data_IF_676832604806
#
_entry.id   IF_676832604806
#
_cell.length_a   1.000
_cell.length_b   1.000
_cell.length_c   1.000
_cell.angle_alpha   90.00
_cell.angle_beta   90.00
_cell.angle_gamma   90.00
#
_symmetry.space_group_name_H-M   'P 1'
#
loop_
_entity.id
_entity.type
_entity.pdbx_description
1 polymer ?
#
# COMPACT_ATOMS: atom_id res chain seq x y z
N UNK A 1 -24.23 16.85 5.20
CA UNK A 1 -23.32 16.31 4.91
C UNK A 1 -22.80 15.68 3.28
N UNK A 2 -23.46 17.03 2.77
CA UNK A 2 -23.48 16.89 1.45
C UNK A 2 -22.30 18.24 0.66
N UNK A 3 -21.59 18.47 1.50
CA UNK A 3 -20.72 19.79 1.09
C UNK A 3 -18.89 19.25 0.98
N UNK A 4 -18.64 18.02 1.87
CA UNK A 4 -17.88 17.95 2.21
C UNK A 4 -16.82 16.33 1.04
N UNK A 5 -18.01 16.02 0.17
CA UNK A 5 -17.46 14.77 -0.93
C UNK A 5 -17.40 16.11 -1.92
N UNK A 6 -18.02 17.47 -1.89
CA UNK A 6 -17.39 18.09 -3.39
C UNK A 6 -16.01 18.55 -3.28
N UNK A 7 -15.60 19.34 -2.25
CA UNK A 7 -14.17 19.85 -2.21
C UNK A 7 -13.35 18.56 -2.42
N UNK A 8 -13.40 17.68 -1.88
CA UNK A 8 -12.52 16.53 -1.95
C UNK A 8 -12.83 16.15 -3.65
N UNK A 9 -14.11 16.15 -4.28
CA UNK A 9 -13.58 15.99 -5.74
C UNK A 9 -13.08 17.10 -6.92
N UNK A 10 -12.64 18.24 -6.46
CA UNK A 10 -12.21 19.12 -7.07
C UNK A 10 -10.60 19.38 -6.76
N UNK A 11 -9.91 18.46 -6.09
CA UNK A 11 -8.61 18.36 -5.23
C UNK A 11 -7.92 17.66 -6.42
N UNK A 12 -8.49 16.65 -7.23
CA UNK A 12 -8.05 15.22 -7.87
C UNK A 12 -7.47 15.74 -9.08
N UNK A 13 -8.24 16.29 -10.04
CA UNK A 13 -7.90 16.97 -11.14
C UNK A 13 -6.82 17.58 -11.51
N UNK A 14 -6.27 18.45 -10.92
CA UNK A 14 -4.33 19.24 -10.65
C UNK A 14 -3.62 18.17 -10.26
N UNK A 15 -3.79 16.95 -10.02
CA UNK A 15 -2.69 16.15 -9.21
C UNK A 15 -1.49 15.39 -10.59
N UNK A 16 -2.77 15.29 -11.48
CA UNK A 16 -1.90 14.23 -13.12
C UNK A 16 -1.66 15.04 -13.94
N UNK A 17 -2.05 16.68 -14.23
CA UNK A 17 -2.19 17.02 -15.67
C UNK A 17 -1.25 18.32 -15.55
N UNK A 18 0.23 17.13 -15.69
CA UNK A 18 1.44 18.31 -16.21
C UNK A 18 1.47 17.87 -17.15
N UNK A 19 1.08 17.31 -18.30
CA UNK A 19 1.32 17.39 -19.99
C UNK A 19 -0.21 17.05 -21.17
N UNK A 20 -0.52 17.89 -20.85
CA UNK A 20 -1.83 18.27 -21.19
C UNK A 20 -2.16 19.47 -22.22
N UNK A 21 -1.40 20.11 -22.96
CA UNK A 21 -2.19 21.63 -23.85
C UNK A 21 -3.45 20.67 -23.89
N UNK A 22 -4.74 21.65 -23.28
CA UNK A 22 -6.13 21.12 -23.43
C UNK A 22 -6.62 22.32 -24.27
N UNK A 23 -5.96 22.51 -25.26
CA UNK A 23 -5.97 23.56 -26.43
C UNK A 23 -6.23 22.74 -27.45
N UNK A 24 -5.46 21.04 -27.46
CA UNK A 24 -5.29 20.21 -28.89
C UNK A 24 -6.92 19.06 -29.03
N UNK A 25 -7.85 19.52 -28.13
CA UNK A 25 -9.08 18.84 -27.69
C UNK A 25 -10.53 19.20 -28.85
N UNK A 26 -9.87 20.01 -29.46
CA UNK A 26 -10.79 20.69 -30.51
C UNK A 26 -10.40 20.42 -32.11
N UNK A 27 -9.07 20.50 -32.41
CA UNK A 27 -8.76 20.21 -33.99
C UNK A 27 -8.11 18.72 -34.17
N UNK A 28 -8.07 17.78 -33.23
CA UNK A 28 -8.18 16.55 -33.59
C UNK A 28 -8.95 15.52 -34.78
N UNK A 29 -9.28 16.16 -35.75
CA UNK A 29 -9.93 15.10 -36.98
C UNK A 29 -10.28 13.66 -36.22
N UNK A 30 -11.15 13.86 -37.08
CA UNK A 30 -11.90 12.42 -37.69
C UNK A 30 -10.92 11.39 -38.33
N UNK A 31 -10.08 11.51 -37.85
CA UNK A 31 -9.35 9.73 -39.01
C UNK A 31 -10.25 8.46 -38.17
N UNK A 32 -11.16 8.45 -39.51
CA UNK A 32 -11.48 7.50 -39.89
C UNK A 32 -11.25 5.82 -39.19
N UNK A 33 -11.71 5.48 -38.70
CA UNK A 33 -11.69 3.48 -37.94
C UNK A 33 -12.34 2.88 -39.29
N UNK A 34 -11.56 3.09 -40.90
CA UNK A 34 -11.97 1.78 -41.45
C UNK A 34 -11.52 0.67 -41.44
N UNK A 35 -12.35 -0.86 -41.01
CA UNK A 35 -11.78 -1.73 -41.06
C UNK A 35 -11.37 -2.54 -42.39
N UNK A 36 -9.79 -2.16 -42.52
CA UNK A 36 -9.02 -2.90 -43.53
C UNK A 36 -9.41 -4.37 -42.77
N UNK A 37 -9.83 -4.75 -44.46
CA UNK A 37 -10.28 -5.93 -45.17
C UNK A 37 -8.90 -6.60 -45.07
N UNK A 38 -8.67 -7.20 -44.46
CA UNK A 38 -7.24 -8.43 -44.28
C UNK A 38 -8.01 -9.71 -44.77
N UNK A 39 -7.69 -10.04 -45.73
CA UNK A 39 -8.18 -11.42 -46.32
C UNK A 39 -7.51 -12.68 -45.22
N UNK A 40 -7.95 -13.61 -45.25
CA UNK A 40 -8.40 -15.13 -45.01
C UNK A 40 -7.50 -15.54 -44.39
N UNK A 41 -7.36 -16.53 -43.37
CA UNK A 41 -7.15 -18.16 -42.86
C UNK A 41 -5.64 -17.57 -41.61
N UNK A 42 -6.46 -17.61 -40.57
CA UNK A 42 -6.22 -18.21 -39.75
C UNK A 42 -7.01 -18.05 -38.55
N UNK A 43 -7.47 -19.06 -37.78
CA UNK A 43 -7.71 -19.48 -36.65
C UNK A 43 -7.54 -18.44 -35.18
N UNK A 44 -7.22 -17.04 -35.78
CA UNK A 44 -7.22 -16.02 -34.62
C UNK A 44 -8.57 -16.11 -33.51
N UNK A 45 -7.85 -16.31 -32.12
CA UNK A 45 -8.59 -16.38 -30.91
C UNK A 45 -8.80 -15.02 -31.02
N UNK A 46 -10.33 -14.51 -31.13
CA UNK A 46 -10.31 -13.19 -31.27
C UNK A 46 -10.77 -12.87 -30.12
N UNK A 47 -9.50 -11.70 -29.70
CA UNK A 47 -8.69 -11.37 -28.47
C UNK A 47 -10.08 -10.44 -28.14
N UNK A 48 -10.42 -10.47 -26.83
CA UNK A 48 -11.87 -10.05 -26.00
C UNK A 48 -11.94 -8.50 -26.75
N UNK A 49 -10.86 -7.61 -26.25
CA UNK A 49 -10.39 -6.33 -26.87
C UNK A 49 -11.08 -5.96 -28.31
N UNK A 50 -10.38 -6.84 -29.31
CA UNK A 50 -10.99 -6.75 -30.72
C UNK A 50 -12.51 -6.89 -30.93
N UNK A 51 -13.41 -7.99 -29.96
CA UNK A 51 -14.50 -7.95 -30.03
C UNK A 51 -15.16 -6.92 -29.78
N UNK A 52 -15.12 -6.71 -28.30
CA UNK A 52 -15.75 -5.43 -27.37
C UNK A 52 -15.51 -4.19 -28.65
N UNK A 53 -14.03 -3.77 -28.85
CA UNK A 53 -13.99 -2.55 -29.94
C UNK A 53 -15.03 -2.44 -31.16
N UNK A 54 -15.02 -3.86 -31.98
CA UNK A 54 -15.91 -4.00 -32.92
C UNK A 54 -17.51 -3.40 -33.13
N UNK A 55 -17.97 -4.20 -31.48
CA UNK A 55 -19.27 -4.24 -31.01
C UNK A 55 -19.49 -2.34 -30.87
N UNK A 56 -18.74 -1.94 -29.60
CA UNK A 56 -19.11 -0.66 -29.67
C UNK A 56 -19.28 0.25 -31.18
N UNK A 57 -18.38 -0.19 -32.43
CA UNK A 57 -18.48 0.43 -33.14
C UNK A 57 -19.65 0.43 -34.12
N UNK A 58 -20.74 -0.24 -34.23
CA UNK A 58 -22.00 -0.38 -34.34
C UNK A 58 -23.09 0.84 -33.88
N UNK A 59 -22.76 1.63 -33.02
CA UNK A 59 -24.09 2.12 -32.47
C UNK A 59 -23.52 3.71 -33.48
N UNK A 60 -24.47 4.49 -33.62
CA UNK A 60 -23.94 5.91 -34.04
C UNK A 60 -24.24 7.28 -33.26
N UNK A 61 -23.18 7.73 -33.20
CA UNK A 61 -22.98 8.76 -32.22
C UNK A 61 -24.23 9.74 -32.20
N UNK A 62 -24.87 10.52 -31.33
CA UNK A 62 -25.82 11.29 -31.44
C UNK A 62 -24.81 12.83 -31.60
N UNK A 63 -26.41 13.56 -32.38
CA UNK A 63 -26.42 14.91 -32.82
C UNK A 63 -26.44 15.35 -31.41
N UNK A 64 -26.04 16.79 -31.36
CA UNK A 64 -25.89 17.64 -29.92
C UNK A 64 -28.08 17.96 -30.01
N UNK A 65 -28.70 17.64 -30.41
CA UNK A 65 -30.61 17.63 -30.49
C UNK A 65 -30.46 16.74 -30.07
N UNK A 66 -30.09 15.50 -30.62
CA UNK A 66 -30.39 14.06 -29.96
C UNK A 66 -30.20 13.96 -28.62
N UNK A 67 -29.00 14.69 -28.12
CA UNK A 67 -28.45 14.39 -26.89
C UNK A 67 -29.02 14.74 -25.82
N UNK A 68 -29.61 16.34 -26.34
CA UNK A 68 -30.91 16.69 -25.38
C UNK A 68 -31.78 16.09 -24.99
N UNK A 69 -32.73 15.83 -26.24
CA UNK A 69 -33.71 14.71 -26.38
C UNK A 69 -33.67 13.36 -25.29
N UNK A 70 -32.72 12.68 -25.47
CA UNK A 70 -32.11 11.29 -24.85
C UNK A 70 -32.29 11.82 -23.61
N UNK A 71 -31.40 12.76 -22.93
CA UNK A 71 -31.13 13.08 -21.82
C UNK A 71 -31.96 13.65 -21.12
N UNK A 72 -33.12 14.42 -21.47
CA UNK A 72 -34.13 14.63 -20.70
C UNK A 72 -35.47 13.78 -20.91
N UNK A 73 -34.84 12.14 -21.53
CA UNK A 73 -35.69 11.36 -21.20
C UNK A 73 -35.45 10.82 -19.87
N UNK A 74 -33.77 10.20 -19.86
CA UNK A 74 -33.29 9.95 -19.25
C UNK A 74 -33.20 10.13 -17.34
N UNK A 75 -33.44 11.84 -17.69
CA UNK A 75 -33.59 12.04 -16.32
C UNK A 75 -35.39 11.95 -15.85
N UNK A 76 -35.86 11.24 -16.93
CA UNK A 76 -37.52 11.14 -16.73
C UNK A 76 -37.35 9.54 -15.66
N UNK A 77 -36.34 8.79 -15.89
CA UNK A 77 -36.28 7.19 -15.41
C UNK A 77 -36.75 6.75 -16.99
N UNK A 78 -36.59 6.66 -18.12
CA UNK A 78 -36.76 5.98 -19.35
C UNK A 78 -35.43 5.18 -19.74
N UNK A 79 -35.73 3.90 -19.51
CA UNK A 79 -34.82 2.81 -19.60
C UNK A 79 -34.12 2.97 -20.71
N UNK A 80 -34.66 3.21 -21.98
CA UNK A 80 -34.30 2.69 -23.55
C UNK A 80 -33.25 4.12 -23.87
N UNK A 81 -34.07 5.54 -22.95
CA UNK A 81 -33.07 6.83 -23.39
C UNK A 81 -31.71 6.17 -22.61
N UNK A 82 -31.77 6.14 -21.74
CA UNK A 82 -30.20 6.00 -20.49
C UNK A 82 -29.73 4.96 -21.40
N UNK A 83 -29.95 3.79 -21.95
CA UNK A 83 -29.51 2.83 -22.71
C UNK A 83 -28.28 3.42 -23.92
N UNK A 84 -29.42 4.33 -24.57
CA UNK A 84 -29.17 4.96 -25.97
C UNK A 84 -28.29 5.79 -25.86
N UNK A 85 -28.03 6.51 -24.55
CA UNK A 85 -27.15 7.67 -24.27
C UNK A 85 -25.88 7.16 -23.88
N UNK A 86 -25.51 6.02 -22.96
CA UNK A 86 -24.57 4.99 -22.49
C UNK A 86 -23.96 4.50 -23.99
N UNK A 87 -24.73 3.23 -24.98
CA UNK A 87 -23.89 2.83 -26.17
C UNK A 87 -23.22 3.99 -26.85
N UNK A 88 -24.01 5.25 -27.07
CA UNK A 88 -23.42 6.21 -27.73
C UNK A 88 -22.17 6.49 -27.73
N UNK A 89 -21.87 6.60 -26.57
CA UNK A 89 -21.06 7.54 -26.11
C UNK A 89 -19.55 6.30 -25.47
N UNK A 90 -19.72 4.96 -26.16
CA UNK A 90 -18.92 4.03 -25.15
C UNK A 90 -17.51 4.38 -26.02
N UNK A 91 -17.57 4.83 -26.70
CA UNK A 91 -16.45 5.31 -27.73
C UNK A 91 -15.51 6.10 -26.81
N UNK A 92 -16.10 7.24 -26.50
CA UNK A 92 -15.59 8.29 -26.02
C UNK A 92 -14.97 7.70 -24.78
N UNK A 93 -15.37 6.81 -23.80
CA UNK A 93 -14.24 6.14 -22.60
C UNK A 93 -13.49 5.03 -23.41
N UNK A 94 -13.56 4.79 -24.42
CA UNK A 94 -12.12 3.78 -24.83
C UNK A 94 -11.09 5.16 -25.56
N UNK A 95 -11.38 6.18 -26.23
CA UNK A 95 -10.66 6.98 -26.62
C UNK A 95 -9.80 7.71 -25.32
N UNK A 96 -10.47 8.01 -23.94
CA UNK A 96 -9.69 8.01 -22.90
C UNK A 96 -9.32 7.26 -22.09
N UNK A 97 -8.99 6.22 -22.02
CA UNK A 97 -9.01 4.73 -21.14
C UNK A 97 -7.46 4.53 -21.87
N UNK A 98 -7.54 5.28 -23.29
CA UNK A 98 -5.99 4.75 -24.07
C UNK A 98 -4.95 5.61 -23.63
N UNK A 99 -5.08 6.92 -23.28
CA UNK A 99 -4.52 7.92 -22.72
C UNK A 99 -3.75 7.27 -20.80
N UNK A 100 -4.37 6.12 -20.26
CA UNK A 100 -3.95 5.51 -18.96
C UNK A 100 -3.28 4.28 -19.34
N UNK A 101 -2.86 3.82 -20.43
CA UNK A 101 -2.11 2.50 -20.84
C UNK A 101 -0.84 2.59 -20.10
N UNK A 102 -0.68 1.48 -19.59
CA UNK A 102 0.83 1.35 -18.84
C UNK A 102 0.92 1.79 -17.98
N UNK A 103 -0.15 2.43 -16.94
CA UNK A 103 -0.36 2.91 -15.59
C UNK A 103 -0.47 1.84 -14.36
N UNK A 104 -0.74 0.07 -14.78
CA UNK A 104 -0.65 -0.89 -13.98
C UNK A 104 -2.10 -1.51 -13.86
N UNK A 105 -2.65 -0.71 -14.56
CA UNK A 105 -4.03 -1.00 -14.97
C UNK A 105 -4.44 -1.88 -16.79
N UNK A 106 -5.37 -3.10 -17.33
CA UNK A 106 -5.46 -3.03 -18.05
C UNK A 106 -6.10 -2.49 -19.35
N UNK A 107 -6.28 -2.13 -20.55
CA UNK A 107 -7.32 -1.48 -21.46
C UNK A 107 -8.52 -1.63 -20.93
N UNK A 108 -9.14 -3.54 -21.16
CA UNK A 108 -10.32 -3.10 -20.57
C UNK A 108 -10.96 -2.98 -18.81
N UNK A 109 -9.90 -3.12 -17.90
CA UNK A 109 -10.53 -2.80 -16.48
C UNK A 109 -10.58 -1.04 -16.64
N UNK A 110 -9.69 -0.31 -18.05
CA UNK A 110 -9.37 1.23 -17.65
C UNK A 110 -10.95 1.41 -18.29
N UNK A 111 -11.62 0.81 -19.15
CA UNK A 111 -12.69 1.00 -20.18
C UNK A 111 -14.08 0.81 -19.38
N UNK A 112 -13.82 -0.70 -18.25
CA UNK A 112 -14.84 -0.64 -17.42
C UNK A 112 -15.06 0.31 -16.84
N UNK A 113 -13.85 0.56 -15.66
CA UNK A 113 -14.06 1.75 -14.72
C UNK A 113 -14.71 3.49 -15.44
N UNK A 114 -14.38 3.54 -16.36
CA UNK A 114 -13.92 4.58 -17.46
C UNK A 114 -16.22 4.14 -17.44
N UNK A 115 -16.38 3.41 -18.01
CA UNK A 115 -17.92 3.03 -18.37
C UNK A 115 -18.45 3.10 -17.17
N UNK A 116 -18.37 3.12 -15.64
CA UNK A 116 -19.09 3.44 -14.64
C UNK A 116 -19.01 5.01 -14.26
N UNK A 117 -17.76 5.81 -15.01
CA UNK A 117 -17.87 7.34 -14.98
C UNK A 117 -18.88 7.70 -15.70
N UNK A 118 -19.29 6.94 -16.97
CA UNK A 118 -19.74 7.10 -18.35
C UNK A 118 -21.38 7.37 -17.46
N UNK A 119 -22.01 6.02 -16.83
CA UNK A 119 -22.96 6.12 -16.37
C UNK A 119 -23.22 6.84 -15.79
N UNK A 120 -22.75 7.28 -14.29
CA UNK A 120 -22.61 8.80 -13.90
C UNK A 120 -23.24 9.78 -14.35
N UNK A 121 -22.25 10.19 -15.23
CA UNK A 121 -22.38 11.35 -16.47
C UNK A 121 -23.56 11.51 -16.80
N UNK A 122 -23.85 10.63 -17.26
CA UNK A 122 -25.45 10.30 -17.98
C UNK A 122 -26.31 10.55 -16.57
N UNK A 123 -26.27 9.42 -15.56
CA UNK A 123 -27.31 10.18 -14.52
C UNK A 123 -27.18 11.89 -14.28
N UNK A 124 -26.02 12.80 -14.52
CA UNK A 124 -26.02 13.93 -13.45
C UNK A 124 -25.65 14.94 -14.92
N UNK A 125 -25.99 14.49 -15.87
CA UNK A 125 -26.15 15.58 -16.96
C UNK A 125 -27.09 16.22 -17.41
N UNK A 126 -27.37 17.46 -16.86
CA UNK A 126 -27.98 18.72 -17.34
C UNK A 126 -28.33 19.49 -18.99
N UNK A 127 -29.00 18.92 -19.42
CA UNK A 127 -29.07 19.07 -21.06
C UNK A 127 -29.68 21.08 -21.19
N UNK A 128 -29.76 21.63 -20.16
CA UNK A 128 -30.45 22.78 -20.23
C UNK A 128 -29.35 23.95 -20.29
N UNK A 129 -28.31 23.34 -19.75
CA UNK A 129 -27.05 24.26 -19.23
C UNK A 129 -26.15 24.75 -20.76
N UNK A 130 -26.67 24.32 -21.80
CA UNK A 130 -26.13 24.77 -23.28
C UNK A 130 -24.66 23.41 -23.56
N UNK A 131 -24.42 22.89 -22.92
CA UNK A 131 -23.04 22.27 -23.22
C UNK A 131 -23.28 20.79 -23.92
N UNK A 132 -21.94 20.21 -24.48
CA UNK A 132 -22.04 18.87 -24.82
C UNK A 132 -21.90 18.03 -23.69
N UNK A 133 -22.87 17.03 -24.32
CA UNK A 133 -22.44 15.66 -23.17
C UNK A 133 -21.22 15.50 -23.04
N UNK A 134 -20.02 15.34 -24.09
CA UNK A 134 -18.83 14.80 -24.23
C UNK A 134 -17.88 15.46 -23.70
N UNK A 135 -17.92 17.16 -23.38
CA UNK A 135 -17.29 17.67 -22.32
C UNK A 135 -17.70 17.37 -20.89
N UNK A 136 -18.89 17.12 -20.06
CA UNK A 136 -19.10 16.79 -19.27
C UNK A 136 -18.74 15.17 -18.56
N UNK A 137 -18.95 14.56 -19.36
CA UNK A 137 -18.77 12.67 -19.48
C UNK A 137 -17.03 12.79 -19.54
N UNK A 138 -16.11 13.58 -19.97
CA UNK A 138 -15.05 13.32 -20.04
C UNK A 138 -14.19 13.16 -18.59
N UNK A 139 -14.78 14.43 -18.08
CA UNK A 139 -14.51 14.82 -16.50
C UNK A 139 -14.74 13.70 -15.26
N UNK A 140 -16.43 13.12 -15.52
CA UNK A 140 -16.57 12.19 -15.03
C UNK A 140 -15.49 10.39 -15.03
N UNK A 141 -15.41 10.51 -16.41
CA UNK A 141 -14.67 9.35 -17.09
C UNK A 141 -13.50 9.23 -16.46
N UNK A 142 -12.67 10.32 -16.60
CA UNK A 142 -10.98 10.30 -16.17
C UNK A 142 -11.34 10.63 -15.00
N UNK A 143 -12.13 10.98 -14.38
CA UNK A 143 -12.35 11.28 -12.33
C UNK A 143 -12.46 9.89 -11.91
N UNK A 144 -12.72 8.84 -13.05
CA UNK A 144 -13.35 7.17 -12.14
C UNK A 144 -12.10 6.60 -12.44
N UNK A 145 -11.52 6.67 -13.79
CA UNK A 145 -10.09 6.00 -13.82
C UNK A 145 -9.28 6.32 -13.23
N UNK A 146 -9.16 7.64 -13.15
CA UNK A 146 -7.66 8.15 -11.93
C UNK A 146 -7.81 7.18 -10.83
N UNK A 147 -9.15 7.72 -9.98
CA UNK A 147 -9.78 6.76 -8.80
C UNK A 147 -9.25 5.50 -8.63
N UNK A 148 -9.56 4.70 -9.78
CA UNK A 148 -9.77 2.86 -9.93
C UNK A 148 -7.96 3.06 -10.12
N UNK A 149 -7.03 3.46 -10.72
CA UNK A 149 -6.02 3.19 -10.96
C UNK A 149 -4.98 3.75 -9.07
N UNK A 150 -5.33 5.03 -8.22
CA UNK A 150 -5.34 5.22 -7.40
C UNK A 150 -5.30 3.79 -6.05
N UNK A 151 -6.30 3.10 -6.53
CA UNK A 151 -7.10 2.10 -5.97
C UNK A 151 -6.21 0.75 -5.74
N UNK A 152 -6.23 0.29 -7.01
CA UNK A 152 -6.05 -1.24 -7.40
C UNK A 152 -4.50 -1.21 -8.01
N UNK A 153 -4.13 -0.79 -8.20
CA UNK A 153 -2.30 -0.94 -9.21
C UNK A 153 -1.52 -1.25 -8.01
N UNK A 154 -1.88 -0.87 -6.60
CA UNK A 154 -0.80 -1.51 -5.65
C UNK A 154 -0.80 -2.67 -4.97
N UNK A 155 -0.07 -3.26 -5.06
CA UNK A 155 -0.07 -5.14 -4.05
C UNK A 155 -0.85 -4.58 -2.66
N UNK A 156 -0.15 -3.43 -2.23
CA UNK A 156 -0.31 -3.40 -0.59
C UNK A 156 -1.30 -1.90 -0.73
N UNK A 157 -2.30 -1.92 -0.98
CA UNK A 157 -3.43 -0.58 -0.66
C UNK A 157 -3.04 0.07 -0.02
N UNK A 158 -2.61 1.68 -0.95
CA UNK A 158 -3.02 3.10 -0.19
C UNK A 158 -4.05 3.69 -0.21
N UNK A 159 -4.16 4.45 1.04
CA UNK A 159 -5.01 5.41 1.06
C UNK A 159 -5.26 6.85 0.04
N UNK A 160 -6.50 7.45 -0.45
CA UNK A 160 -5.98 8.11 -1.63
C UNK A 160 -5.05 9.07 -1.24
N UNK A 161 -5.55 10.13 -0.06
CA UNK A 161 -5.12 10.99 0.63
C UNK A 161 -3.38 11.04 1.00
N UNK A 162 -2.80 9.51 1.20
CA UNK A 162 -1.75 9.22 1.10
C UNK A 162 -0.91 9.34 -0.32
N UNK A 163 -1.44 8.86 -1.26
CA UNK A 163 -1.35 8.56 -2.46
C UNK A 163 -1.10 10.12 -2.98
N UNK A 164 -2.38 11.11 -3.00
CA UNK A 164 -2.06 12.13 -3.41
C UNK A 164 -0.76 12.81 -2.46
N UNK A 165 -0.64 12.91 -1.68
CA UNK A 165 0.49 13.65 -0.81
C UNK A 165 1.76 13.04 -1.23
N UNK A 166 1.80 11.86 -1.59
CA UNK A 166 3.02 11.05 -2.41
C UNK A 166 3.22 11.64 -3.67
N UNK A 167 2.67 11.80 -4.36
CA UNK A 167 2.68 13.02 -6.01
C UNK A 167 3.23 13.81 -6.05
N UNK A 168 2.82 14.55 -4.57
CA UNK A 168 3.15 15.97 -4.37
C UNK A 168 4.99 15.72 -4.27
N UNK A 169 5.31 14.89 -3.74
CA UNK A 169 6.69 14.83 -3.01
C UNK A 169 7.32 14.28 -4.50
N UNK A 170 7.16 13.51 -5.57
CA UNK A 170 7.08 12.55 -6.77
C UNK A 170 7.50 13.53 -8.22
N UNK A 171 6.29 14.85 -7.89
CA UNK A 171 6.58 16.04 -8.87
C UNK A 171 7.87 17.17 -8.22
N UNK A 172 7.84 17.45 -6.73
CA UNK A 172 8.82 18.28 -6.94
C UNK A 172 9.93 17.45 -6.84
N UNK A 173 10.14 16.27 -6.39
CA UNK A 173 11.64 15.37 -6.86
C UNK A 173 11.98 15.89 -8.47
N UNK A 174 11.29 15.84 -8.98
CA UNK A 174 11.47 15.49 -11.00
C UNK A 174 11.49 17.03 -11.30
N UNK A 175 11.16 18.18 -10.69
CA UNK A 175 10.98 19.83 -10.74
C UNK A 175 12.82 19.80 -10.49
N UNK A 176 13.00 19.24 -9.00
CA UNK A 176 14.60 19.61 -8.66
C UNK A 176 15.25 18.70 -9.57
N UNK A 177 14.92 17.28 -9.65
CA UNK A 177 15.98 16.75 -10.81
C UNK A 177 16.46 17.51 -12.26
N UNK A 178 15.32 17.89 -12.40
CA UNK A 178 15.54 19.21 -14.45
C UNK A 178 16.05 19.89 -13.93
N UNK A 179 16.30 20.77 -12.51
CA UNK A 179 17.25 22.05 -11.81
C UNK A 179 18.35 21.61 -11.64
N UNK A 180 18.50 20.50 -11.39
CA UNK A 180 20.15 19.74 -10.32
C UNK A 180 20.67 19.40 -11.48
N UNK A 181 22.19 18.93 -10.91
CA UNK A 181 22.68 18.16 -11.89
C UNK A 181 23.02 16.89 -11.40
N UNK A 182 22.01 16.82 -9.93
CA UNK A 182 22.01 15.08 -8.97
C UNK A 182 20.88 14.80 -8.95
N UNK A 183 20.80 13.53 -8.05
CA UNK A 183 19.32 13.10 -7.98
C UNK A 183 18.86 14.26 -6.45
N UNK A 184 17.71 14.87 -6.38
CA UNK A 184 17.53 15.65 -5.22
C UNK A 184 17.54 14.75 -3.95
N UNK A 185 18.03 15.46 -3.09
CA UNK A 185 17.74 14.94 -1.45
C UNK A 185 16.60 15.05 -0.86
N UNK A 186 16.10 13.92 -0.30
CA UNK A 186 14.86 14.33 1.18
C UNK A 186 14.90 15.76 1.64
N UNK A 187 15.92 16.05 1.76
CA UNK A 187 16.03 17.65 2.92
C UNK A 187 15.74 18.98 1.39
N UNK A 188 16.22 18.68 -0.07
CA UNK A 188 16.14 19.53 -0.69
C UNK A 188 14.32 19.57 -1.42
N UNK A 189 13.82 18.12 -1.58
CA UNK A 189 12.42 18.04 -1.63
C UNK A 189 11.65 18.58 -0.20
N UNK A 190 11.96 18.52 1.06
CA UNK A 190 11.12 19.14 2.37
C UNK A 190 11.31 20.69 1.89
N UNK A 191 12.26 20.96 1.25
CA UNK A 191 12.70 22.42 1.43
C UNK A 191 11.71 23.71 0.70
N UNK A 192 11.48 23.15 -0.59
CA UNK A 192 10.75 23.11 -1.66
C UNK A 192 9.44 22.89 -1.55
N UNK A 193 8.85 21.95 -0.75
CA UNK A 193 7.35 21.22 -0.33
C UNK A 193 6.77 22.22 0.67
N UNK A 194 7.75 22.87 1.42
CA UNK A 194 7.57 23.30 2.76
C UNK A 194 6.77 22.36 3.90
N UNK A 195 8.02 20.94 4.31
CA UNK A 195 7.37 20.21 4.64
C UNK A 195 8.21 19.66 5.54
N UNK A 196 7.84 18.54 6.89
CA UNK A 196 9.26 18.12 7.26
C UNK A 196 9.70 17.11 6.55
N UNK A 197 11.13 17.08 6.76
CA UNK A 197 12.01 15.62 6.49
C UNK A 197 11.48 14.55 6.63
N UNK A 198 11.39 14.32 7.82
CA UNK A 198 10.70 12.87 8.31
C UNK A 198 9.33 12.38 7.77
N UNK A 199 8.82 13.63 7.58
CA UNK A 199 7.50 13.29 6.46
C UNK A 199 7.89 12.51 5.24
N UNK A 200 8.79 13.67 5.05
CA UNK A 200 8.90 12.88 3.17
C UNK A 200 9.71 11.85 3.31
N UNK A 201 11.19 11.43 3.85
CA UNK A 201 11.38 10.63 3.92
C UNK A 201 10.75 9.42 4.23
N UNK A 202 9.53 9.12 5.18
CA UNK A 202 8.41 8.13 5.31
C UNK A 202 7.72 7.80 4.20
N UNK A 203 7.23 8.78 3.22
CA UNK A 203 6.08 9.01 2.23
C UNK A 203 7.17 8.58 1.09
N UNK A 204 8.14 8.89 0.57
CA UNK A 204 8.73 8.34 -0.23
C UNK A 204 9.32 7.06 -0.08
N UNK A 205 9.28 6.19 1.20
CA UNK A 205 10.06 4.47 1.51
C UNK A 205 8.12 3.86 1.30
N UNK A 206 7.08 4.54 1.45
CA UNK A 206 5.84 3.96 0.50
C UNK A 206 5.98 3.61 -0.93
N UNK A 207 7.18 4.33 -1.37
CA UNK A 207 6.92 3.98 -2.94
C UNK A 207 8.15 3.11 -3.58
N UNK A 208 7.95 2.28 -2.62
CA UNK A 208 8.99 1.15 -2.78
C UNK A 208 8.25 0.35 -3.53
N UNK A 209 8.81 -0.78 -4.73
CA UNK A 209 8.17 -1.61 -5.13
C UNK A 209 8.51 -2.76 -4.37
N UNK A 210 7.20 -3.44 -4.54
CA UNK A 210 6.81 -5.20 -3.43
C UNK A 210 7.01 -5.91 -4.85
N UNK A 211 7.85 -6.94 -4.32
CA UNK A 211 7.76 -7.75 -5.17
C UNK A 211 7.47 -9.67 -5.31
N UNK A 212 7.65 -10.10 -5.81
CA UNK A 212 7.27 -11.58 -4.99
C UNK A 212 8.96 -12.41 -4.59
N UNK A 213 8.32 -12.81 -3.65
CA UNK A 213 9.72 -13.90 -2.72
C UNK A 213 10.24 -15.11 -3.50
N UNK A 214 8.64 -15.74 -4.63
CA UNK A 214 9.05 -16.95 -5.60
C UNK A 214 9.94 -17.02 -6.73
N UNK A 215 10.02 -15.26 -6.65
CA UNK A 215 10.74 -14.95 -8.33
C UNK A 215 12.40 -15.89 -7.91
N UNK A 216 12.79 -16.57 -8.98
CA UNK A 216 14.34 -17.32 -9.14
C UNK A 216 14.82 -16.43 -9.59
N UNK A 217 16.16 -16.67 -8.92
CA UNK A 217 17.22 -15.79 -8.70
C UNK A 217 18.23 -15.51 -9.80
N UNK A 218 17.80 -16.61 -10.94
CA UNK A 218 18.59 -16.40 -12.26
C UNK A 218 17.76 -17.42 -13.53
N UNK A 219 18.06 -16.93 -14.57
CA UNK A 219 17.27 -18.23 -15.53
C UNK A 219 17.64 -19.67 -15.61
N UNK A 220 18.40 -19.72 -15.30
CA UNK A 220 19.03 -21.92 -15.00
C UNK A 220 19.09 -21.77 -13.49
N UNK A 221 18.64 -21.22 -12.16
CA UNK A 221 18.17 -21.41 -10.66
C UNK A 221 16.75 -21.93 -11.20
N UNK A 222 16.89 -22.76 -10.29
CA UNK A 222 15.95 -23.21 -9.28
C UNK A 222 15.33 -23.27 -7.93
N UNK A 223 16.43 -21.92 -7.60
CA UNK A 223 16.78 -21.40 -6.07
C UNK A 223 15.52 -20.14 -6.47
N UNK A 224 14.54 -19.95 -5.40
CA UNK A 224 13.57 -18.66 -5.37
C UNK A 224 14.50 -17.98 -4.43
N UNK A 225 14.15 -16.21 -4.20
CA UNK A 225 14.45 -15.79 -3.45
C UNK A 225 14.43 -15.39 -2.31
N UNK A 226 13.45 -16.39 -1.83
CA UNK A 226 13.04 -17.01 -0.48
C UNK A 226 14.18 -17.95 0.06
N UNK A 227 14.42 -18.76 -0.73
CA UNK A 227 15.72 -19.82 -0.22
C UNK A 227 16.87 -18.61 0.27
N UNK A 228 17.35 -17.73 -0.03
CA UNK A 228 18.04 -16.84 0.55
C UNK A 228 18.18 -15.97 1.50
N UNK A 229 16.77 -15.92 1.89
CA UNK A 229 16.06 -14.90 3.42
C UNK A 229 16.35 -15.85 4.87
N UNK A 230 17.45 -15.26 5.04
CA UNK A 230 17.78 -15.97 6.71
C UNK A 230 16.45 -15.56 7.52
N UNK A 231 16.22 -16.78 8.33
CA UNK A 231 15.35 -16.43 9.53
C UNK A 231 15.68 -16.16 10.51
N UNK A 232 15.50 -14.83 11.10
CA UNK A 232 15.95 -14.26 12.12
C UNK A 232 14.97 -14.74 13.46
N UNK A 233 14.17 -16.07 13.51
CA UNK A 233 13.82 -16.09 14.62
C UNK A 233 14.43 -17.79 15.44
N UNK A 234 15.18 -18.18 13.99
CA UNK A 234 16.10 -19.22 14.28
C UNK A 234 17.49 -18.99 15.27
N UNK A 235 17.04 -19.43 16.39
CA UNK A 235 18.39 -18.60 17.52
C UNK A 235 19.90 -19.82 16.97
N UNK A 236 21.03 -19.29 16.97
CA UNK A 236 21.70 -19.83 16.32
C UNK A 236 22.16 -21.22 17.62
N UNK A 237 22.60 -22.44 17.15
CA UNK A 237 22.71 -23.85 17.94
C UNK A 237 24.20 -23.43 19.03
N UNK A 238 24.68 -22.54 18.88
CA UNK A 238 25.79 -22.27 19.45
C UNK A 238 25.19 -21.14 21.01
N UNK A 239 24.42 -20.45 20.67
CA UNK A 239 23.47 -19.74 21.40
C UNK A 239 22.91 -20.79 22.38
N UNK A 240 21.86 -21.23 21.64
CA UNK A 240 20.92 -22.47 22.53
C UNK A 240 21.79 -23.01 23.22
N UNK A 241 22.98 -23.80 23.07
CA UNK A 241 23.87 -24.43 24.25
C UNK A 241 24.39 -23.99 25.10
N UNK A 242 25.12 -22.55 24.78
CA UNK A 242 25.58 -20.99 26.02
C UNK A 242 24.15 -21.24 26.80
N UNK A 243 22.84 -20.85 26.30
CA UNK A 243 21.90 -20.55 27.39
C UNK A 243 21.52 -21.77 28.29
N UNK A 244 21.65 -23.35 27.86
CA UNK A 244 21.32 -24.30 28.07
C UNK A 244 22.79 -24.57 29.23
N UNK A 245 24.28 -24.72 29.11
CA UNK A 245 24.93 -24.80 30.03
C UNK A 245 24.86 -23.33 31.27
N UNK A 246 24.24 -22.15 30.87
CA UNK A 246 24.30 -20.93 31.79
C UNK A 246 22.70 -21.94 32.91
N UNK A 247 21.90 -21.97 31.99
CA UNK A 247 20.63 -22.58 32.83
C UNK A 247 21.25 -23.76 33.57
N UNK A 248 21.92 -24.71 33.06
CA UNK A 248 22.53 -25.68 34.24
C UNK A 248 23.58 -25.26 35.37
N UNK A 249 24.69 -24.08 34.99
CA UNK A 249 25.36 -23.53 36.09
C UNK A 249 24.49 -22.74 37.08
N UNK A 250 23.36 -21.83 36.74
CA UNK A 250 22.82 -21.35 37.96
C UNK A 250 22.11 -22.40 38.63
N UNK A 251 21.35 -23.42 38.08
CA UNK A 251 20.64 -24.72 39.08
C UNK A 251 21.94 -24.91 40.42
N UNK A 252 23.19 -25.49 39.81
CA UNK A 252 24.29 -25.87 40.83
C UNK A 252 24.86 -24.83 41.70
N UNK A 253 25.04 -23.25 40.92
CA UNK A 253 25.11 -22.11 41.97
C UNK A 253 23.79 -21.26 43.17
N UNK A 254 22.70 -22.53 42.46
CA UNK A 254 21.70 -22.16 43.52
C UNK A 254 21.67 -23.20 44.77
N UNK A 255 21.96 -24.22 44.87
CA UNK A 255 22.61 -25.39 45.46
C UNK A 255 23.41 -24.74 46.55
N UNK A 256 24.60 -24.13 46.51
CA UNK A 256 25.18 -23.58 46.91
C UNK A 256 24.32 -22.42 48.21
N UNK A 257 23.62 -22.16 47.69
CA UNK A 257 22.69 -21.20 48.84
C UNK A 257 21.87 -22.02 50.03
N UNK A 258 21.61 -20.97 51.03
CA UNK A 258 20.75 -21.83 51.99
C UNK A 258 19.40 -21.94 51.58
N UNK A 259 19.10 -22.83 52.17
CA UNK A 259 17.38 -23.00 51.67
C UNK A 259 16.35 -22.07 51.66
N UNK A 260 16.67 -21.27 52.66
CA UNK A 260 15.93 -19.94 52.54
C UNK A 260 15.75 -18.89 51.83
N UNK A 261 17.49 -18.73 50.81
CA UNK A 261 17.98 -18.17 50.04
C UNK A 261 17.35 -18.58 48.90
N UNK A 262 17.63 -19.92 48.88
CA UNK A 262 17.44 -20.68 47.73
C UNK A 262 15.46 -20.10 47.20
N UNK A 263 15.15 -20.96 47.71
CA UNK A 263 13.66 -20.89 47.85
C UNK A 263 13.17 -19.05 47.23
N UNK A 264 13.40 -18.26 47.95
CA UNK A 264 13.30 -17.07 48.01
C UNK A 264 13.49 -16.60 46.75
N UNK A 265 15.07 -17.03 46.07
CA UNK A 265 15.22 -16.32 44.61
C UNK A 265 14.53 -17.58 43.60
N UNK A 266 14.60 -18.31 44.16
CA UNK A 266 13.38 -19.53 42.92
C UNK A 266 12.34 -18.90 42.67
N UNK A 267 11.18 -18.81 43.60
CA UNK A 267 9.98 -17.99 43.62
C UNK A 267 10.30 -16.73 42.83
N UNK A 268 10.87 -15.82 43.16
CA UNK A 268 10.86 -14.49 43.10
C UNK A 268 11.55 -14.38 41.33
N UNK A 269 12.12 -14.82 41.10
CA UNK A 269 12.70 -15.05 39.60
C UNK A 269 12.12 -16.19 38.50
N UNK A 270 11.51 -16.65 39.19
CA UNK A 270 10.42 -18.16 38.26
C UNK A 270 11.70 -18.99 37.73
N UNK A 271 12.47 -19.62 38.79
CA UNK A 271 13.60 -20.71 38.74
C UNK A 271 12.94 -21.98 39.04
N UNK A 272 14.04 -23.30 38.60
CA UNK A 272 13.53 -24.13 39.59
C UNK A 272 11.93 -24.38 39.30
N UNK A 273 10.89 -24.66 38.51
CA UNK A 273 9.80 -24.88 38.05
C UNK A 273 8.86 -23.69 38.70
N UNK A 274 9.38 -22.90 39.39
CA UNK A 274 8.48 -21.70 40.12
C UNK A 274 7.48 -20.82 38.92
N UNK A 275 6.77 -19.72 39.11
CA UNK A 275 6.39 -18.86 38.58
C UNK A 275 7.19 -17.52 39.02
N UNK A 276 6.92 -16.62 38.70
CA UNK A 276 8.35 -15.66 38.39
C UNK A 276 6.49 -14.46 39.63
N UNK A 277 7.19 -14.01 41.16
CA UNK A 277 6.55 -13.62 41.89
C UNK A 277 6.77 -12.38 42.75
N UNK A 278 5.81 -11.55 42.87
CA UNK A 278 6.61 -10.20 43.34
C UNK A 278 6.67 -10.44 45.30
N UNK A 279 7.29 -9.49 45.53
CA UNK A 279 8.40 -9.47 47.01
C UNK A 279 7.01 -10.04 48.24
N UNK A 280 6.17 -9.56 47.82
CA UNK A 280 4.67 -9.45 48.93
C UNK A 280 4.53 -11.16 48.48
N UNK A 281 3.59 -11.48 47.32
CA UNK A 281 3.57 -12.78 47.11
C UNK A 281 4.38 -14.04 47.67
N UNK A 282 5.53 -13.74 47.58
CA UNK A 282 6.71 -14.51 47.92
C UNK A 282 7.05 -14.62 49.47
N UNK A 283 6.00 -13.11 50.34
CA UNK A 283 6.42 -12.90 51.56
C UNK A 283 5.55 -14.29 52.00
N UNK A 284 4.00 -13.56 51.30
CA UNK A 284 2.79 -14.39 51.79
C UNK A 284 2.92 -15.39 51.90
N UNK A 285 3.45 -16.33 50.94
CA UNK A 285 3.97 -18.13 50.61
C UNK A 285 4.59 -18.89 51.60
N UNK A 286 5.87 -18.11 51.80
CA UNK A 286 6.94 -18.44 53.02
C UNK A 286 6.59 -17.95 54.74
N UNK A 287 5.63 -17.22 54.54
CA UNK A 287 5.15 -16.71 56.06
C UNK A 287 6.14 -15.80 56.54
N UNK A 288 6.86 -14.88 55.66
CA UNK A 288 7.72 -13.64 55.44
C UNK A 288 7.07 -12.18 55.21
N UNK A 289 7.71 -11.44 56.29
CA UNK A 289 7.02 -9.86 55.63
C UNK A 289 7.88 -9.57 54.27
N UNK A 290 7.45 -9.06 53.61
CA UNK A 290 8.19 -7.86 52.08
C UNK A 290 9.32 -7.67 52.56
N UNK A 291 9.65 -6.74 53.42
CA UNK A 291 11.03 -5.96 53.76
C UNK A 291 12.33 -7.38 54.00
N UNK A 292 12.00 -8.78 55.26
CA UNK A 292 12.97 -9.39 55.18
C UNK A 292 13.12 -10.28 54.02
N UNK A 293 12.12 -10.55 53.27
CA UNK A 293 12.24 -11.43 52.16
C UNK A 293 13.00 -10.46 50.89
N UNK A 294 12.79 -8.76 51.20
CA UNK A 294 13.84 -8.17 49.96
C UNK A 294 15.23 -8.39 50.70
N UNK A 295 15.31 -8.29 51.91
CA UNK A 295 17.11 -8.35 52.84
C UNK A 295 17.47 -9.68 52.55
N UNK A 296 16.66 -11.23 52.43
CA UNK A 296 17.11 -12.24 51.99
C UNK A 296 17.63 -12.31 50.59
N UNK A 297 16.74 -11.52 49.83
CA UNK A 297 17.24 -11.68 48.52
C UNK A 297 18.59 -10.98 47.96
N UNK A 298 18.58 -9.83 48.75
CA UNK A 298 19.87 -8.65 48.45
C UNK A 298 20.97 -9.68 48.92
N UNK A 299 21.33 -10.34 50.10
CA UNK A 299 21.95 -11.05 50.71
C UNK A 299 22.33 -12.45 49.83
N UNK A 300 21.33 -13.11 49.46
CA UNK A 300 21.60 -14.39 48.47
C UNK A 300 22.14 -13.73 47.07
N UNK A 301 22.01 -12.73 46.48
CA UNK A 301 22.19 -12.21 45.11
C UNK A 301 23.70 -11.81 45.43
N UNK A 302 24.05 -11.05 46.87
CA UNK A 302 25.35 -11.24 46.91
C UNK A 302 26.15 -12.23 47.05
N UNK A 303 25.55 -13.59 47.77
CA UNK A 303 26.21 -14.70 47.85
C UNK A 303 26.99 -15.35 46.35
N UNK A 304 25.66 -15.44 45.74
CA UNK A 304 25.81 -15.89 44.21
C UNK A 304 26.57 -14.79 43.35
N UNK A 305 27.14 -13.77 43.58
CA UNK A 305 27.95 -12.79 43.03
C UNK A 305 29.20 -13.27 43.56
N UNK A 306 29.14 -13.49 45.00
CA UNK A 306 31.05 -14.17 45.56
C UNK A 306 31.49 -15.70 44.57
N UNK A 307 30.03 -16.21 44.30
CA UNK A 307 30.19 -17.97 43.61
C UNK A 307 31.01 -17.28 42.52
N UNK A 308 30.23 -16.48 41.30
CA UNK A 308 30.38 -16.23 40.10
C UNK A 308 32.00 -15.44 40.25
N UNK A 309 32.29 -14.76 40.91
CA UNK A 309 33.71 -14.50 41.19
C UNK A 309 34.82 -15.19 41.38
N UNK A 310 34.39 -16.21 42.51
CA UNK A 310 35.50 -17.40 42.45
C UNK A 310 35.43 -18.23 41.42
N UNK A 311 34.33 -18.19 40.42
CA UNK A 311 34.77 -19.38 39.56
C UNK A 311 35.19 -18.14 38.21
N UNK A 312 35.71 -17.28 38.39
CA UNK A 312 36.34 -16.32 37.03
C UNK A 312 35.46 -15.56 36.46
N UNK A 313 33.67 -15.96 36.25
CA UNK A 313 33.40 -15.35 35.52
C UNK A 313 32.91 -14.04 36.48
N UNK A 314 33.55 -13.07 35.35
CA UNK A 314 32.97 -11.42 35.79
C UNK A 314 31.75 -11.24 35.17
N UNK A 315 30.64 -10.59 35.43
CA UNK A 315 29.44 -9.60 34.88
C UNK A 315 29.73 -9.14 33.40
N UNK A 316 30.96 -8.83 33.07
CA UNK A 316 31.60 -8.21 31.09
C UNK A 316 31.52 -9.82 30.59
N UNK A 317 31.79 -11.05 31.30
CA UNK A 317 32.11 -12.32 30.55
C UNK A 317 30.53 -13.19 30.49
N UNK A 318 29.68 -12.46 31.05
CA UNK A 318 27.77 -13.09 31.06
C UNK A 318 27.21 -12.38 30.45
N UNK A 319 27.49 -10.87 29.89
CA UNK A 319 26.46 -10.33 28.84
C UNK A 319 27.14 -9.92 27.65
N UNK A 320 28.67 -10.28 27.32
CA UNK A 320 29.15 -9.82 26.29
C UNK A 320 28.90 -11.22 25.23
#
# INVERSE_FOLDING_TARGET
MLGADAELEEGIVDLLDDDSPDAALEAADEESITPRRESASSQRTLDATQLYLSEIGFSPLLTAEEERFFARKALKGEAAARKRMIESNLRLVVKISRRYLNRGLSLLDLIEEGNLGLIRAVEKFDPERGFRFSTYATWWIRQTIERAIMNQTRTIRLPIHVVKELNIYLRAARQLTQKLDHEPSAEEIAALVDRPVEDVKRMLGLNERVTSVDVPLGPDSDRSLLDTIADHQVSDPAELLQDEDMRASIGEWLEELSEKQREVISRRFGLAGFEAATLEEVGREIGLTRERVRQIQVEALRRLREILERQGLSGEAVFS
#
